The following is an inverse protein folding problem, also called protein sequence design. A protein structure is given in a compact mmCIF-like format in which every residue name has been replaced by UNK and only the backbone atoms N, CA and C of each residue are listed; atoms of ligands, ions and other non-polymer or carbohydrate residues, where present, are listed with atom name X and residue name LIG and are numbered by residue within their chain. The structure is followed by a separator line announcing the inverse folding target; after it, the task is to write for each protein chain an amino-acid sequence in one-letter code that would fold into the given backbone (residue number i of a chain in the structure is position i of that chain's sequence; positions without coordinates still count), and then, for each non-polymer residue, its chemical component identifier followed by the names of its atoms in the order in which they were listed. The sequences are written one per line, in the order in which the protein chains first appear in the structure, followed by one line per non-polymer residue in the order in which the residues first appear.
data_IF_578204110888
#
_entry.id   IF_578204110888
#
_cell.length_a   1.000
_cell.length_b   1.000
_cell.length_c   1.000
_cell.angle_alpha   90.00
_cell.angle_beta   90.00
_cell.angle_gamma   90.00
#
_symmetry.space_group_name_H-M   'P 1'
#
loop_
_entity.id
_entity.type
_entity.pdbx_description
1 polymer ?
#
# COMPACT_ATOMS: atom_id res chain seq x y z
N UNK A 1 -10.05 11.52 -7.02
CA UNK A 1 -9.64 12.06 -5.63
C UNK A 1 -8.31 11.38 -5.59
N UNK A 2 -6.89 12.41 -5.56
CA UNK A 2 -5.64 12.48 -5.29
C UNK A 2 -5.46 11.63 -3.65
N UNK A 3 -5.80 10.36 -3.32
CA UNK A 3 -5.71 9.73 -2.23
C UNK A 3 -3.85 9.59 -1.90
N UNK A 4 -3.19 10.39 -1.51
CA UNK A 4 -2.10 10.57 -0.34
C UNK A 4 -1.80 9.66 0.85
N UNK A 5 -1.21 8.74 0.38
CA UNK A 5 -0.94 7.68 1.05
C UNK A 5 -1.23 8.07 2.70
N UNK A 6 -1.84 7.18 3.71
CA UNK A 6 -2.24 7.58 5.01
C UNK A 6 -0.65 7.16 5.53
N UNK A 7 -0.20 7.64 6.78
CA UNK A 7 0.65 7.04 7.20
C UNK A 7 0.46 6.91 8.97
N UNK A 8 0.79 5.87 8.96
CA UNK A 8 0.75 5.42 10.66
C UNK A 8 1.72 5.26 11.64
N UNK A 9 1.92 5.22 12.53
CA UNK A 9 3.17 5.12 13.73
C UNK A 9 2.86 3.66 14.00
N UNK A 10 3.37 2.43 14.31
CA UNK A 10 3.62 1.06 14.82
C UNK A 10 2.11 1.13 16.29
N UNK A 11 2.55 2.08 16.89
CA UNK A 11 1.62 1.87 18.15
C UNK A 11 0.00 2.14 17.71
N UNK A 12 -0.39 2.69 16.60
CA UNK A 12 -1.54 3.30 15.62
C UNK A 12 -1.96 1.97 14.79
N UNK A 13 -1.18 1.21 14.53
CA UNK A 13 -1.56 -0.29 14.45
C UNK A 13 -2.02 -1.43 15.05
N UNK A 14 -3.39 -1.80 15.69
CA UNK A 14 -3.32 -2.60 16.26
C UNK A 14 -4.17 -3.81 15.64
N UNK A 15 -3.82 -5.08 15.23
CA UNK A 15 -4.79 -6.16 14.81
C UNK A 15 -5.43 -6.90 15.68
N UNK A 16 -6.85 -6.40 15.44
CA UNK A 16 -7.88 -7.09 16.70
C UNK A 16 -8.50 -8.06 16.29
N UNK A 17 -8.10 -8.45 14.90
CA UNK A 17 -9.01 -9.85 14.09
C UNK A 17 -10.23 -9.35 13.61
N UNK A 18 -10.62 -8.48 13.15
CA UNK A 18 -11.94 -7.41 13.00
C UNK A 18 -12.08 -8.56 11.26
N UNK A 19 -13.54 -8.72 11.59
CA UNK A 19 -14.04 -9.74 10.29
C UNK A 19 -13.61 -9.17 9.02
N UNK A 20 -13.58 -7.95 8.46
CA UNK A 20 -14.14 -7.39 7.32
C UNK A 20 -11.68 -6.89 7.40
N UNK A 21 -10.87 -7.47 7.61
CA UNK A 21 -9.75 -6.99 7.68
C UNK A 21 -8.98 -8.59 7.47
N UNK A 22 -8.45 -8.66 6.26
CA UNK A 22 -7.88 -9.80 5.35
C UNK A 22 -6.14 -9.89 5.80
N UNK A 23 -5.67 -10.32 6.37
CA UNK A 23 -4.32 -10.44 6.67
C UNK A 23 -3.49 -11.17 5.07
N UNK A 24 -2.30 -10.60 4.52
CA UNK A 24 -1.71 -11.79 3.27
C UNK A 24 -0.49 -11.71 3.90
N UNK A 25 0.11 -13.43 4.16
CA UNK A 25 1.63 -13.86 3.68
C UNK A 25 2.32 -13.11 2.55
N UNK A 26 3.36 -12.71 2.52
CA UNK A 26 3.85 -12.14 1.38
C UNK A 26 4.69 -12.87 0.44
N UNK A 27 4.17 -14.11 0.49
CA UNK A 27 3.80 -15.15 -0.17
C UNK A 27 2.67 -15.50 -1.01
N UNK A 28 1.14 -15.37 -0.32
CA UNK A 28 0.12 -15.68 -0.85
C UNK A 28 0.19 -14.92 -2.17
N UNK A 29 -1.16 -15.81 -3.00
CA UNK A 29 -1.41 -15.64 -4.69
C UNK A 29 -2.55 -14.46 -3.56
N UNK A 30 -2.75 -13.46 -4.24
CA UNK A 30 -3.82 -12.34 -4.32
C UNK A 30 -4.96 -12.64 -5.55
N UNK A 31 -4.62 -13.76 -6.33
CA UNK A 31 -5.83 -14.30 -7.63
C UNK A 31 -6.02 -15.81 -6.57
N UNK A 32 -6.08 -15.88 -5.68
CA UNK A 32 -6.00 -17.02 -5.28
C UNK A 32 -7.05 -16.97 -3.86
N UNK A 33 -7.34 -15.69 -3.77
CA UNK A 33 -8.72 -15.05 -2.87
C UNK A 33 -10.03 -15.50 -3.43
N UNK A 34 -10.63 -16.39 -2.50
CA UNK A 34 -11.57 -16.80 -2.76
C UNK A 34 -12.84 -16.22 -2.09
N UNK A 35 -12.55 -15.26 -1.05
CA UNK A 35 -13.15 -14.73 -0.70
C UNK A 35 -13.86 -13.33 -1.30
N UNK A 36 -14.83 -13.08 -1.10
CA UNK A 36 -15.67 -11.80 -1.72
C UNK A 36 -15.38 -10.58 -1.07
N UNK A 37 -14.16 -9.87 -1.94
CA UNK A 37 -13.38 -8.83 -1.77
C UNK A 37 -14.17 -7.37 -1.29
N UNK A 38 -15.57 -7.58 -1.56
CA UNK A 38 -16.26 -6.55 -1.81
C UNK A 38 -16.66 -6.51 -0.27
N UNK A 39 -16.55 -7.27 0.58
CA UNK A 39 -16.92 -7.48 1.71
C UNK A 39 -15.79 -7.02 3.16
N UNK A 40 -14.72 -6.53 1.89
CA UNK A 40 -13.36 -6.52 3.13
C UNK A 40 -13.53 -5.30 2.85
N UNK A 41 -13.06 -4.31 4.54
CA UNK A 41 -12.53 -3.36 4.07
C UNK A 41 -11.22 -2.65 4.14
N UNK A 42 -10.17 -3.55 4.58
CA UNK A 42 -8.65 -3.68 4.75
C UNK A 42 -8.34 -4.36 4.32
N UNK A 43 -6.84 -4.95 3.64
CA UNK A 43 -5.89 -5.55 3.29
C UNK A 43 -4.61 -5.38 3.90
N UNK A 44 -4.20 -6.17 4.94
CA UNK A 44 -2.81 -5.93 5.21
C UNK A 44 -1.87 -6.77 4.36
N UNK A 45 -0.77 -6.14 4.05
CA UNK A 45 0.31 -7.01 3.36
C UNK A 45 1.30 -6.60 4.21
N UNK A 46 2.24 -7.76 3.95
CA UNK A 46 3.74 -7.78 5.37
C UNK A 46 4.85 -7.69 4.39
N UNK A 47 5.30 -7.29 5.15
CA UNK A 47 6.81 -6.62 4.83
C UNK A 47 7.68 -7.00 5.89
N UNK A 48 8.42 -8.80 5.60
CA UNK A 48 9.25 -9.03 6.78
C UNK A 48 10.63 -8.63 6.95
N UNK A 49 11.24 -7.98 5.40
CA UNK A 49 12.62 -7.46 5.36
C UNK A 49 12.46 -6.36 4.84
N UNK A 50 13.26 -5.41 4.52
CA UNK A 50 13.54 -3.93 4.08
C UNK A 50 13.24 -4.51 2.26
N UNK A 51 14.02 -5.68 2.34
CA UNK A 51 14.50 -6.47 0.76
C UNK A 51 13.78 -7.22 0.37
N UNK A 52 12.49 -7.34 0.78
CA UNK A 52 11.04 -8.28 0.55
C UNK A 52 10.12 -7.02 -0.23
N UNK A 53 10.50 -7.51 -1.87
CA UNK A 53 8.97 -6.45 -2.84
C UNK A 53 7.61 -6.92 -3.15
N UNK A 54 7.32 -8.51 -2.41
CA UNK A 54 6.36 -9.06 -3.30
C UNK A 54 5.22 -8.52 -2.85
N UNK A 55 5.00 -7.72 -1.66
CA UNK A 55 3.90 -7.28 -1.24
C UNK A 55 3.65 -6.09 -2.34
N UNK A 56 4.60 -5.18 -3.02
CA UNK A 56 4.18 -4.26 -4.25
C UNK A 56 3.36 -5.01 -5.64
N UNK A 57 4.16 -6.21 -5.39
CA UNK A 57 3.18 -7.11 -6.55
C UNK A 57 1.69 -7.00 -6.07
N UNK A 58 1.62 -7.63 -4.92
CA UNK A 58 0.67 -8.31 -4.02
C UNK A 58 -0.40 -6.91 -4.37
N UNK A 59 -0.04 -5.77 -4.09
CA UNK A 59 -1.05 -4.66 -3.76
C UNK A 59 -1.10 -3.78 -5.50
N UNK A 60 -0.46 -4.18 -6.53
CA UNK A 60 -0.85 -4.00 -7.95
C UNK A 60 -1.59 -4.96 -8.49
N UNK A 61 -1.83 -6.45 -8.20
CA UNK A 61 -2.68 -6.88 -7.99
C UNK A 61 -4.11 -6.60 -8.10
N UNK A 62 -3.82 -6.42 -6.65
CA UNK A 62 -5.56 -6.24 -6.10
C UNK A 62 -6.10 -5.14 -6.40
N UNK A 63 -5.14 -4.02 -6.54
CA UNK A 63 -6.02 -2.73 -7.09
C UNK A 63 -6.27 -3.03 -8.29
N UNK A 64 -5.71 -3.13 -9.20
CA UNK A 64 -5.21 -3.38 -10.97
C UNK A 64 -6.19 -4.10 -11.40
N UNK A 65 -6.08 -5.40 -10.79
CA UNK A 65 -6.91 -6.92 -11.61
C UNK A 65 -8.01 -7.57 -10.69
N UNK A 66 -7.63 -7.58 -9.40
CA UNK A 66 -9.03 -7.54 -8.65
C UNK A 66 -9.46 -6.35 -8.47
N UNK A 67 -9.43 -5.13 -8.70
CA UNK A 67 -10.29 -3.67 -8.78
C UNK A 67 -10.79 -3.69 -7.11
N UNK A 68 -9.76 -3.60 -5.87
CA UNK A 68 -10.41 -4.06 -4.48
C UNK A 68 -10.06 -2.48 -4.42
N UNK A 69 -11.33 -1.84 -3.60
CA UNK A 69 -11.72 -0.23 -3.21
C UNK A 69 -11.47 -0.20 -1.75
N UNK A 70 -11.21 -1.00 -0.81
CA UNK A 70 -10.70 -0.96 0.31
C UNK A 70 -9.28 -0.40 0.35
N UNK A 71 -8.61 -0.76 1.85
CA UNK A 71 -7.74 -0.24 2.11
C UNK A 71 -6.68 -1.19 1.87
N UNK A 72 -5.47 -1.03 1.59
CA UNK A 72 -4.69 -1.49 1.23
C UNK A 72 -3.03 -0.92 1.82
N UNK A 73 -2.93 -2.13 3.49
CA UNK A 73 -2.15 -1.48 4.46
C UNK A 73 -0.84 -2.51 3.68
N UNK A 74 0.38 -1.57 4.17
CA UNK A 74 2.11 -1.77 4.22
C UNK A 74 1.85 -1.63 6.12
N UNK A 75 2.52 -3.16 6.24
CA UNK A 75 2.96 -3.29 7.86
C UNK A 75 4.54 -4.11 7.89
N UNK A 76 4.82 -4.26 8.88
CA UNK A 76 6.26 -5.18 8.93
C UNK A 76 7.90 -3.47 8.59
N UNK A 77 8.74 -4.53 8.16
CA UNK A 77 9.47 -3.60 7.89
C UNK A 77 9.46 -2.68 7.12
N UNK A 78 8.61 -1.51 7.44
CA UNK A 78 8.35 -0.26 6.30
C UNK A 78 9.20 1.03 6.85
N UNK A 79 9.97 1.19 5.83
CA UNK A 79 10.78 2.66 5.65
C UNK A 79 10.03 3.41 4.92
N UNK A 80 10.61 4.66 5.25
CA UNK A 80 10.03 5.81 4.75
C UNK A 80 10.17 6.29 2.98
N UNK A 81 11.71 5.77 2.77
CA UNK A 81 12.06 5.56 1.70
C UNK A 81 11.06 4.86 0.93
N UNK A 82 10.71 4.06 0.97
CA UNK A 82 9.53 3.27 0.00
C UNK A 82 8.29 4.10 -0.03
N UNK A 83 7.46 4.52 0.66
CA UNK A 83 6.35 5.28 0.70
C UNK A 83 5.57 5.44 0.04
N UNK A 84 6.87 6.62 -1.57
CA UNK A 84 6.04 6.51 -2.69
C UNK A 84 6.23 5.83 -3.09
N UNK A 85 6.90 4.72 -3.40
CA UNK A 85 6.65 3.57 -4.27
C UNK A 85 5.54 2.63 -4.24
N UNK A 86 5.25 2.59 -2.53
CA UNK A 86 4.01 1.87 -2.18
C UNK A 86 2.86 2.20 -2.46
N UNK A 87 2.40 4.19 -2.75
CA UNK A 87 1.48 4.59 -3.21
C UNK A 87 1.15 4.29 -4.79
N UNK A 88 2.11 4.49 -5.51
CA UNK A 88 2.16 3.94 -6.87
C UNK A 88 1.25 2.73 -7.20
N UNK A 89 1.88 1.51 -5.99
CA UNK A 89 1.60 0.04 -6.62
C UNK A 89 -0.32 0.05 -6.07
N UNK A 90 -0.50 0.80 -5.28
CA UNK A 90 -1.84 1.00 -5.35
C UNK A 90 -2.01 0.56 -3.54
N UNK A 91 -1.41 0.88 -2.72
CA UNK A 91 -1.18 0.81 -1.05
C UNK A 91 -2.02 2.16 -1.04
N UNK A 92 -2.99 2.41 0.21
CA UNK A 92 -3.47 3.43 0.81
C UNK A 92 -3.23 3.81 1.81
N UNK A 93 -2.86 3.00 2.67
CA UNK A 93 -2.04 3.14 4.16
C UNK A 93 -0.63 2.11 4.37
N UNK A 94 0.25 3.08 4.99
CA UNK A 94 1.21 1.96 5.85
C UNK A 94 1.67 2.62 6.87
N UNK A 95 2.00 1.02 7.73
CA UNK A 95 2.73 1.38 9.31
C UNK A 95 4.23 1.64 9.36
N UNK A 96 4.53 2.76 9.96
CA UNK A 96 6.33 2.60 9.90
C UNK A 96 6.44 1.86 10.97
N UNK A 97 7.74 1.24 10.34
CA UNK A 97 8.31 0.53 11.44
C UNK A 97 8.97 1.44 12.42
N UNK A 98 8.99 0.65 14.02
CA UNK A 98 9.09 1.22 15.35
C UNK A 98 10.31 2.38 14.98
N UNK A 99 10.43 2.99 15.89
CA UNK A 99 11.60 4.33 15.57
C UNK A 99 11.72 4.48 14.67
N UNK A 100 10.66 5.17 13.43
CA UNK A 100 10.90 6.20 12.60
C UNK A 100 9.93 6.96 12.11
N UNK A 101 10.64 7.87 12.21
CA UNK A 101 10.09 9.38 12.51
C UNK A 101 9.30 9.93 10.89
N UNK A 102 7.90 9.87 11.46
CA UNK A 102 6.97 10.16 10.78
C UNK A 102 6.84 11.06 10.02
N UNK A 103 7.15 12.38 10.82
CA UNK A 103 7.54 13.74 10.31
C UNK A 103 8.33 13.95 9.08
N UNK A 104 9.37 12.82 8.90
CA UNK A 104 10.07 13.21 7.80
C UNK A 104 9.24 12.13 6.34
N UNK A 105 8.53 11.91 6.29
CA UNK A 105 7.66 11.26 5.55
C UNK A 105 7.31 12.06 3.92
N UNK A 106 6.90 12.95 4.52
CA UNK A 106 5.97 14.44 3.67
C UNK A 106 7.21 14.76 2.74
N UNK A 107 8.87 15.02 2.82
CA UNK A 107 9.93 15.00 2.49
C UNK A 107 9.90 13.97 1.00
N UNK A 108 9.63 12.78 1.34
CA UNK A 108 9.75 12.03 -0.01
C UNK A 108 8.94 12.28 -1.18
N UNK A 109 7.38 12.56 -0.51
CA UNK A 109 5.92 13.20 -1.51
C UNK A 109 6.47 14.74 -2.16
N UNK A 110 7.34 15.51 -2.02
CA UNK A 110 7.81 16.68 -1.76
C UNK A 110 8.64 16.80 -2.87
N UNK A 111 9.81 15.66 -2.81
CA UNK A 111 10.61 15.33 -3.68
C UNK A 111 10.28 14.83 -5.36
N UNK A 112 9.03 14.30 -5.34
CA UNK A 112 8.48 13.91 -6.54
C UNK A 112 6.95 14.91 -7.00
N UNK A 113 7.13 15.72 -7.37
CA UNK A 113 5.81 16.33 -8.10
C UNK A 113 4.83 15.68 -9.08
N UNK A 114 5.53 14.80 -9.72
CA UNK A 114 4.50 14.02 -10.81
C UNK A 114 5.82 12.84 -11.59
N UNK A 115 5.06 12.21 -11.92
CA UNK A 115 6.11 11.09 -12.90
C UNK A 115 4.95 11.05 -14.16
N UNK A 116 5.90 10.41 -15.13
CA UNK A 116 6.15 10.51 -16.28
C UNK A 116 4.81 9.34 -16.44
N UNK A 117 5.20 8.19 -15.99
CA UNK A 117 4.67 6.53 -16.09
C UNK A 117 3.40 6.67 -15.41
N UNK A 118 1.70 6.21 -15.76
CA UNK A 118 0.79 5.99 -14.95
C UNK A 118 1.44 4.71 -14.09
N UNK A 119 0.55 4.84 -12.97
CA UNK A 119 0.93 3.54 -11.73
C UNK A 119 -0.62 3.74 -11.66
N UNK A 120 -0.56 2.32 -10.15
CA UNK A 120 -1.57 1.62 -9.91
C UNK A 120 -2.88 2.49 -9.65
N UNK A 121 -3.40 3.23 -9.27
CA UNK A 121 -4.43 4.08 -9.17
C UNK A 121 -4.78 5.05 -10.39
N UNK A 122 -3.74 5.70 -10.68
CA UNK A 122 -3.89 6.87 -11.96
C UNK A 122 -2.87 6.38 -13.52
N UNK A 123 -4.08 5.18 -14.31
CA UNK A 123 -2.87 4.05 -14.77
C UNK A 123 -2.80 5.29 -16.48
N UNK A 124 -3.17 6.03 -16.30
CA UNK A 124 -2.90 7.18 -18.07
C UNK A 124 -1.67 7.75 -17.46
N UNK A 125 -1.19 7.68 -18.58
CA UNK A 125 0.88 8.09 -18.34
C UNK A 125 0.22 9.68 -18.75
N UNK A 126 1.17 10.73 -17.93
CA UNK A 126 0.88 12.05 -17.50
C UNK A 126 1.46 12.67 -19.34
N UNK A 127 1.58 12.61 -19.74
CA UNK A 127 1.90 13.08 -21.58
C UNK A 127 0.10 12.46 -21.98
N UNK A 128 -0.39 11.87 -21.66
CA UNK A 128 -1.91 11.87 -22.10
C UNK A 128 -3.01 12.63 -21.20
N UNK A 129 -2.43 13.28 -20.16
CA UNK A 129 -3.28 14.33 -19.28
C UNK A 129 -3.14 15.51 -19.82
N UNK A 130 -4.38 16.05 -20.10
CA UNK A 130 -4.20 17.47 -20.76
C UNK A 130 -4.95 18.49 -19.35
#
# INVERSE_FOLDING_TARGET
MNKTLKILAAEEHVDNGEPNVLQLTNDADPLAIEVCLDDVERIDLDFPKFTDGRAYSQAYLLRRRLGFKGDIRATGDVLIDQLVQMQRTGFSSAVLKEGVDATAAQRQFDRFAAYYQGDAVEAAPLFTRA
#
